data_IF_031579115739
#
_entry.id   IF_031579115739
#
_cell.length_a   1.000
_cell.length_b   1.000
_cell.length_c   1.000
_cell.angle_alpha   90.00
_cell.angle_beta   90.00
_cell.angle_gamma   90.00
#
_symmetry.space_group_name_H-M   'P 1'
#
loop_
_entity.id
_entity.type
_entity.pdbx_description
1 polymer ?
#
# COMPACT_ATOMS: atom_id res chain seq x y z
N UNK A 1 27.74 7.02 36.78
CA UNK A 1 27.42 5.58 37.08
C UNK A 1 25.81 5.58 36.95
N UNK A 2 25.01 6.18 37.39
CA UNK A 2 23.97 6.43 37.04
C UNK A 2 23.39 6.09 35.76
N UNK A 3 24.01 7.56 34.91
CA UNK A 3 23.88 8.00 33.45
C UNK A 3 24.34 6.49 32.59
N UNK A 4 25.24 5.59 32.58
CA UNK A 4 25.31 4.06 31.74
C UNK A 4 23.92 3.35 31.79
N UNK A 5 22.73 3.74 33.07
CA UNK A 5 22.10 2.22 33.72
C UNK A 5 20.61 2.95 32.54
N UNK A 6 20.94 4.07 32.35
CA UNK A 6 19.72 4.87 31.37
C UNK A 6 19.99 4.28 29.91
N UNK A 7 21.03 4.44 29.12
CA UNK A 7 21.45 4.17 28.39
C UNK A 7 21.26 2.63 27.63
N UNK A 8 21.33 1.95 28.88
CA UNK A 8 21.44 0.04 29.01
C UNK A 8 19.87 -0.30 28.92
N UNK A 9 19.02 0.63 29.41
CA UNK A 9 17.67 -0.10 29.55
C UNK A 9 16.93 0.86 28.36
N UNK A 10 17.49 2.09 27.87
CA UNK A 10 16.61 2.44 26.58
C UNK A 10 17.38 1.94 25.18
N UNK A 11 18.51 1.62 25.26
CA UNK A 11 18.57 0.82 24.41
C UNK A 11 18.35 -0.52 23.86
N UNK A 12 17.99 -1.11 25.07
CA UNK A 12 17.34 -2.90 24.86
C UNK A 12 15.88 -2.41 24.29
N UNK A 13 15.37 -1.39 25.29
CA UNK A 13 13.67 -0.85 24.82
C UNK A 13 13.30 -0.78 23.20
N UNK A 14 14.42 0.01 22.56
CA UNK A 14 14.74 0.41 21.40
C UNK A 14 14.83 -1.04 20.18
N UNK A 15 16.10 -1.51 20.65
CA UNK A 15 16.72 -3.10 19.89
C UNK A 15 15.37 -3.93 19.92
N UNK A 16 14.94 -4.33 21.29
CA UNK A 16 13.22 -4.97 21.12
C UNK A 16 12.19 -4.20 20.41
N UNK A 17 12.18 -3.14 20.34
CA UNK A 17 11.14 -2.59 19.55
C UNK A 17 11.28 -2.42 18.32
N UNK A 18 12.39 -2.25 17.68
CA UNK A 18 12.90 -2.75 16.38
C UNK A 18 12.83 -4.23 15.85
N UNK A 19 13.26 -5.01 17.02
CA UNK A 19 13.34 -6.47 16.42
C UNK A 19 11.39 -6.49 16.45
N UNK A 20 10.96 -6.43 17.24
CA UNK A 20 9.04 -5.96 17.46
C UNK A 20 8.73 -5.94 16.17
N UNK A 21 8.52 -4.71 15.18
CA UNK A 21 8.48 -3.99 14.30
C UNK A 21 9.00 -4.80 12.79
N UNK A 22 9.58 -5.87 13.06
CA UNK A 22 9.87 -6.58 12.10
C UNK A 22 8.72 -6.97 11.29
N UNK A 23 7.87 -7.15 11.44
CA UNK A 23 6.17 -7.68 10.95
C UNK A 23 5.65 -6.05 10.16
N UNK A 24 6.19 -5.91 8.57
CA UNK A 24 5.66 -5.33 7.85
C UNK A 24 4.80 -4.24 8.05
N UNK A 25 5.02 -3.36 9.27
CA UNK A 25 3.47 -2.16 9.66
C UNK A 25 4.24 -1.23 9.22
N UNK A 26 3.50 -0.19 8.91
CA UNK A 26 4.24 1.19 8.34
C UNK A 26 3.55 1.81 9.63
N UNK A 27 5.09 2.01 10.69
CA UNK A 27 5.54 2.75 11.61
C UNK A 27 4.37 3.93 11.68
N UNK A 28 3.43 3.90 12.81
CA UNK A 28 2.37 5.09 12.94
C UNK A 28 3.11 6.05 12.86
N UNK A 29 2.82 7.43 12.87
CA UNK A 29 2.90 8.52 12.28
C UNK A 29 3.30 9.00 13.94
N UNK A 30 3.03 8.57 14.30
CA UNK A 30 3.29 8.89 15.94
C UNK A 30 4.57 8.38 16.52
N UNK A 31 5.35 7.19 16.30
CA UNK A 31 6.66 6.52 16.09
C UNK A 31 7.84 7.45 15.58
N UNK A 32 7.16 7.83 14.54
CA UNK A 32 8.31 8.79 13.57
C UNK A 32 8.49 10.31 14.53
N UNK A 33 7.09 10.98 14.88
CA UNK A 33 7.63 12.25 16.27
C UNK A 33 8.87 11.62 17.65
N UNK A 34 8.84 10.58 17.82
CA UNK A 34 10.20 10.05 18.73
C UNK A 34 11.17 9.84 17.73
N UNK A 35 11.03 9.44 16.28
CA UNK A 35 12.39 9.32 15.30
C UNK A 35 12.73 10.84 14.89
N UNK A 36 11.95 11.94 15.07
CA UNK A 36 12.36 13.04 14.64
C UNK A 36 12.91 14.04 16.09
N UNK A 37 12.88 13.69 16.97
CA UNK A 37 13.50 14.40 17.97
C UNK A 37 14.83 13.95 18.78
N UNK A 38 15.16 12.77 18.20
CA UNK A 38 16.05 11.78 18.61
C UNK A 38 17.09 12.18 17.66
N UNK A 39 17.63 12.32 16.54
CA UNK A 39 18.52 12.71 15.50
C UNK A 39 18.89 14.18 16.09
N UNK A 40 18.52 15.17 16.76
CA UNK A 40 19.30 16.25 17.32
C UNK A 40 19.94 15.43 18.46
N UNK A 41 19.31 14.99 19.55
CA UNK A 41 20.27 14.25 20.72
C UNK A 41 21.10 13.48 20.51
N UNK A 42 21.49 12.43 18.98
CA UNK A 42 22.42 11.52 18.65
C UNK A 42 23.63 12.75 18.10
N UNK A 43 23.55 14.13 17.29
CA UNK A 43 23.99 15.22 16.98
C UNK A 43 24.55 15.71 18.35
N UNK A 44 23.59 16.36 19.06
CA UNK A 44 24.36 16.94 20.19
C UNK A 44 25.13 15.99 21.08
N UNK A 45 25.06 14.39 20.79
CA UNK A 45 25.91 14.00 22.13
C UNK A 45 27.46 13.20 21.28
N UNK A 46 27.39 14.07 19.85
CA UNK A 46 29.01 13.59 19.03
C UNK A 46 28.79 12.18 18.50
N UNK A 47 27.65 11.49 18.43
CA UNK A 47 27.60 10.26 17.84
C UNK A 47 27.08 9.73 16.54
N UNK A 48 28.05 10.61 15.76
CA UNK A 48 27.48 10.84 13.74
C UNK A 48 27.04 9.27 13.30
N UNK A 49 27.98 8.17 13.57
CA UNK A 49 27.41 6.96 13.10
C UNK A 49 26.35 6.50 13.54
N UNK A 50 25.59 6.79 14.61
CA UNK A 50 24.29 6.16 15.13
C UNK A 50 23.08 7.42 13.94
N UNK A 51 23.46 8.60 14.38
CA UNK A 51 23.14 9.50 13.59
C UNK A 51 22.70 9.12 12.16
N UNK A 52 23.81 8.86 11.40
CA UNK A 52 23.78 8.63 9.72
C UNK A 52 22.92 7.13 9.57
N UNK A 53 23.12 6.17 10.72
CA UNK A 53 22.38 4.76 10.59
C UNK A 53 21.22 5.54 10.64
N UNK A 54 20.11 6.43 11.79
CA UNK A 54 19.19 6.88 11.89
C UNK A 54 18.54 7.35 10.79
N UNK A 55 19.42 8.21 10.46
CA UNK A 55 18.77 9.24 8.74
C UNK A 55 18.60 8.36 7.69
N UNK A 56 19.39 7.29 7.48
CA UNK A 56 19.30 6.33 6.82
C UNK A 56 17.86 4.98 6.63
N UNK A 57 17.51 5.38 8.36
CA UNK A 57 16.40 4.50 8.15
C UNK A 57 15.29 4.98 8.11
N UNK A 58 15.21 6.27 8.78
CA UNK A 58 14.19 7.61 8.51
C UNK A 58 13.88 7.64 6.81
N UNK A 59 14.94 7.38 6.12
CA UNK A 59 14.63 7.65 4.74
C UNK A 59 13.82 6.74 4.19
N UNK A 60 14.08 5.47 4.17
CA UNK A 60 13.87 4.19 4.07
C UNK A 60 12.05 4.35 4.55
N UNK A 61 11.96 4.79 5.51
CA UNK A 61 10.51 4.81 5.86
C UNK A 61 9.39 5.63 5.56
N UNK A 62 10.25 7.09 5.04
CA UNK A 62 9.29 7.81 4.25
C UNK A 62 9.15 7.15 2.64
N UNK A 63 9.91 6.28 2.23
CA UNK A 63 10.11 6.09 0.75
C UNK A 63 9.17 4.83 0.87
N UNK A 64 8.72 4.15 1.64
CA UNK A 64 7.87 2.79 2.03
C UNK A 64 6.41 3.88 2.16
N UNK A 65 6.27 4.65 2.82
CA UNK A 65 5.17 5.32 3.13
C UNK A 65 4.63 6.70 2.07
N UNK A 66 5.26 6.57 0.60
CA UNK A 66 5.30 7.48 -0.38
C UNK A 66 5.83 9.33 -0.16
N UNK A 67 6.05 9.60 1.14
CA UNK A 67 6.36 10.39 1.72
C UNK A 67 7.50 11.41 1.05
N UNK A 68 7.80 11.54 -0.22
CA UNK A 68 8.93 11.95 -0.70
C UNK A 68 9.90 13.07 -0.76
N UNK A 69 8.98 14.30 -0.02
CA UNK A 69 9.59 15.23 0.05
C UNK A 69 10.04 15.20 1.79
N UNK A 70 9.44 14.43 2.49
CA UNK A 70 10.06 14.10 3.92
C UNK A 70 11.33 13.03 3.72
N UNK A 71 11.54 12.45 2.67
CA UNK A 71 12.62 11.66 2.36
C UNK A 71 13.80 12.36 1.60
N UNK A 72 13.49 12.88 1.22
CA UNK A 72 14.30 13.92 0.20
C UNK A 72 14.93 15.38 1.52
N UNK A 73 14.32 15.49 2.24
CA UNK A 73 14.79 16.48 3.51
C UNK A 73 15.34 15.71 4.36
N UNK A 74 15.27 14.27 4.48
CA UNK A 74 16.12 13.22 5.58
C UNK A 74 17.28 13.37 4.63
N UNK A 75 17.47 13.32 3.67
CA UNK A 75 18.89 12.76 2.69
C UNK A 75 19.51 14.14 2.86
N UNK A 76 18.87 15.52 2.99
CA UNK A 76 19.53 16.70 2.94
C UNK A 76 20.34 16.74 4.49
N UNK A 77 19.57 16.13 5.89
CA UNK A 77 19.63 16.55 6.92
C UNK A 77 21.27 15.45 7.08
N UNK A 78 21.12 14.36 6.12
CA UNK A 78 22.39 13.43 5.69
C UNK A 78 23.40 13.95 4.89
N UNK A 79 23.30 14.87 3.69
CA UNK A 79 24.50 15.73 3.16
C UNK A 79 24.99 16.64 4.22
N UNK A 80 24.64 17.15 5.33
CA UNK A 80 25.02 18.20 5.95
C UNK A 80 26.07 17.73 7.20
N UNK A 81 25.97 16.25 6.79
CA UNK A 81 26.45 15.85 7.65
C UNK A 81 28.32 15.42 7.12
N UNK A 82 28.12 15.77 5.81
CA UNK A 82 29.67 15.63 5.00
C UNK A 82 30.31 16.32 4.79
N UNK A 83 31.57 16.74 4.82
CA UNK A 83 32.75 17.63 4.39
C UNK A 83 32.57 17.11 2.66
N UNK A 84 32.30 18.43 2.72
CA UNK A 84 32.91 18.76 0.84
C UNK A 84 34.59 18.28 0.74
N UNK A 85 34.94 17.38 0.46
CA UNK A 85 36.81 17.75 0.12
C UNK A 85 36.70 18.23 -1.36
N UNK A 86 37.86 19.06 -1.12
CA UNK A 86 38.24 20.38 -2.14
C UNK A 86 38.88 19.69 -3.45
N UNK A 87 38.64 18.48 -3.76
CA UNK A 87 39.40 17.55 -4.23
C UNK A 87 38.84 17.18 -5.86
N UNK A 88 37.81 16.94 -5.59
CA UNK A 88 36.97 16.73 -6.87
C UNK A 88 35.87 17.68 -7.60
N UNK A 89 36.38 18.43 -8.13
CA UNK A 89 35.59 19.68 -8.91
C UNK A 89 36.05 19.92 -10.44
N UNK A 90 36.15 19.36 -11.43
CA UNK A 90 36.27 19.39 -13.01
C UNK A 90 35.58 17.82 -13.36
N UNK A 91 33.97 18.27 -13.93
CA UNK A 91 33.12 17.12 -14.13
C UNK A 91 32.20 17.92 -14.84
N UNK A 92 32.56 18.27 -16.17
CA UNK A 92 31.37 19.23 -16.93
C UNK A 92 30.24 18.16 -16.81
N UNK A 93 30.52 17.03 -17.57
CA UNK A 93 29.11 15.91 -17.70
C UNK A 93 28.12 16.15 -16.60
N UNK A 94 28.44 15.95 -15.44
CA UNK A 94 27.79 16.33 -14.07
C UNK A 94 26.95 17.91 -14.44
N UNK A 95 27.78 18.49 -14.45
CA UNK A 95 27.20 19.84 -14.68
C UNK A 95 26.08 20.11 -15.66
N UNK A 96 26.29 19.63 -16.90
CA UNK A 96 25.24 19.52 -17.90
C UNK A 96 23.82 19.11 -17.78
N UNK A 97 23.87 17.61 -17.07
CA UNK A 97 22.98 16.74 -16.12
C UNK A 97 22.13 17.52 -15.44
N UNK A 98 22.73 18.42 -15.00
CA UNK A 98 22.00 18.97 -13.40
C UNK A 98 21.63 20.16 -13.78
N UNK A 99 22.35 20.89 -14.76
CA UNK A 99 20.92 21.81 -15.60
C UNK A 99 19.65 21.56 -16.42
N UNK A 100 19.73 20.41 -17.00
CA UNK A 100 18.93 19.27 -17.64
C UNK A 100 17.39 18.84 -16.67
N UNK A 101 18.16 18.40 -15.53
CA UNK A 101 17.21 18.12 -14.32
C UNK A 101 16.34 19.19 -13.76
N UNK A 102 17.13 20.51 -13.55
CA UNK A 102 16.57 22.05 -12.83
C UNK A 102 15.88 22.61 -14.10
N UNK A 103 15.93 22.44 -15.63
CA UNK A 103 15.29 22.97 -16.37
C UNK A 103 13.39 21.68 -16.69
N UNK A 104 13.37 20.33 -16.43
CA UNK A 104 12.88 19.31 -16.55
C UNK A 104 11.65 20.25 -15.33
N UNK A 105 12.25 20.34 -14.08
CA UNK A 105 11.65 20.34 -12.66
C UNK A 105 11.19 21.91 -13.01
N UNK A 106 11.74 23.14 -13.62
CA UNK A 106 10.91 24.35 -13.79
C UNK A 106 10.03 24.35 -14.54
N UNK A 107 9.83 23.30 -15.88
CA UNK A 107 9.47 23.15 -16.72
C UNK A 107 7.92 22.14 -15.96
N UNK A 108 8.00 21.49 -15.21
CA UNK A 108 6.95 20.24 -14.17
C UNK A 108 6.20 21.90 -13.52
N UNK A 109 6.44 22.29 -12.96
CA UNK A 109 6.13 23.52 -11.49
C UNK A 109 5.25 24.39 -12.82
N UNK A 110 5.86 24.81 -13.87
CA UNK A 110 4.73 25.69 -14.43
C UNK A 110 3.34 24.99 -15.33
N UNK A 111 4.11 23.70 -16.16
CA UNK A 111 2.88 22.89 -16.55
C UNK A 111 1.74 21.90 -15.82
N UNK A 112 2.03 21.97 -14.52
CA UNK A 112 1.30 20.42 -13.87
C UNK A 112 0.79 21.42 -12.35
N UNK A 113 -0.24 21.42 -12.72
CA UNK A 113 -1.51 21.79 -11.13
C UNK A 113 -0.88 20.71 -10.09
N UNK A 114 -0.73 21.22 -8.98
CA UNK A 114 0.05 20.74 -7.69
C UNK A 114 -1.44 20.61 -6.84
N UNK A 115 -1.59 20.16 -6.29
CA UNK A 115 -2.73 19.76 -4.93
C UNK A 115 -2.55 20.90 -4.07
N UNK A 116 -3.19 21.45 -3.62
CA UNK A 116 -3.15 22.18 -2.43
C UNK A 116 -3.13 21.31 -1.11
N UNK A 117 -2.12 21.59 -0.24
CA UNK A 117 -1.73 21.08 0.65
C UNK A 117 -3.23 21.24 2.04
N UNK A 118 -3.75 20.02 2.65
CA UNK A 118 -4.61 20.69 3.40
C UNK A 118 -4.09 20.24 4.92
N UNK A 119 -4.19 21.00 5.72
CA UNK A 119 -3.75 20.82 7.57
C UNK A 119 -4.29 20.78 8.39
N UNK A 120 -3.87 19.75 9.56
CA UNK A 120 -5.41 19.24 10.09
C UNK A 120 -4.45 19.07 11.74
N UNK A 121 -5.18 19.84 12.66
CA UNK A 121 -4.49 19.98 13.96
C UNK A 121 -5.20 18.80 14.63
N UNK A 122 -4.50 17.85 15.56
CA UNK A 122 -4.58 16.94 16.31
C UNK A 122 -3.88 16.86 17.34
N UNK A 123 -5.01 16.67 18.24
CA UNK A 123 -4.56 17.03 19.82
C UNK A 123 -4.51 15.50 20.21
N UNK A 124 -4.17 15.02 21.17
CA UNK A 124 -4.06 13.86 21.28
C UNK A 124 -4.28 14.11 23.49
N UNK A 125 -5.29 13.83 23.87
CA UNK A 125 -5.69 13.98 25.53
C UNK A 125 -5.87 13.10 26.10
N UNK A 126 -5.64 12.49 27.46
CA UNK A 126 -5.92 11.73 28.09
C UNK A 126 -4.69 10.88 28.52
N UNK A 127 -4.83 10.03 29.62
CA UNK A 127 -3.65 9.21 29.95
C UNK A 127 -3.35 7.61 29.02
N UNK A 128 -4.51 7.39 28.10
CA UNK A 128 -4.37 6.33 27.64
C UNK A 128 -3.05 6.35 26.19
N UNK A 129 -2.65 7.83 26.36
CA UNK A 129 -1.45 7.45 25.04
C UNK A 129 0.07 7.77 25.91
N UNK A 130 0.95 7.35 25.17
CA UNK A 130 2.48 7.54 25.37
C UNK A 130 2.51 9.08 26.00
N UNK A 131 3.23 9.25 27.48
CA UNK A 131 3.81 10.58 27.79
C UNK A 131 4.23 12.02 26.46
N UNK A 132 5.14 10.77 26.09
CA UNK A 132 5.66 11.84 24.70
C UNK A 132 4.29 12.66 23.77
N UNK A 133 3.01 12.47 24.04
CA UNK A 133 2.11 12.75 22.67
C UNK A 133 0.56 13.38 23.99
N UNK A 134 0.61 13.27 25.27
CA UNK A 134 -0.10 13.60 26.15
C UNK A 134 -0.26 14.94 26.33
N UNK A 135 -1.51 15.71 25.75
CA UNK A 135 -1.48 16.89 26.12
C UNK A 135 -1.01 18.10 24.52
N UNK A 136 -0.54 16.92 23.78
CA UNK A 136 0.02 18.17 22.59
C UNK A 136 -0.70 18.46 21.64
N UNK A 137 -0.55 19.44 20.96
CA UNK A 137 -1.27 19.51 19.72
C UNK A 137 0.19 19.56 18.65
N UNK A 138 -0.41 18.66 17.46
CA UNK A 138 0.21 18.76 16.64
C UNK A 138 -0.36 18.94 14.83
N UNK A 139 -0.01 19.50 14.07
CA UNK A 139 -0.66 20.36 12.85
C UNK A 139 0.21 19.04 11.66
N UNK A 140 -0.79 17.96 11.20
CA UNK A 140 -0.32 17.39 10.50
C UNK A 140 -0.50 17.48 8.88
N UNK A 141 0.27 17.79 8.15
CA UNK A 141 -0.08 17.70 6.97
C UNK A 141 -0.60 16.46 5.93
N UNK A 142 -2.15 16.72 5.33
CA UNK A 142 -2.88 15.78 4.77
C UNK A 142 -1.92 15.29 3.07
N UNK A 143 -2.74 14.36 3.24
CA UNK A 143 -2.03 13.89 1.55
C UNK A 143 -3.11 14.42 0.38
N UNK A 144 -2.55 14.60 -0.84
CA UNK A 144 -2.81 15.05 -1.62
C UNK A 144 -4.56 14.98 -2.04
N UNK A 145 -4.95 15.83 -1.93
CA UNK A 145 -7.04 15.42 -1.69
C UNK A 145 -7.55 15.29 -0.57
N UNK A 146 -6.65 14.81 0.46
CA UNK A 146 -7.31 14.30 1.83
C UNK A 146 -8.22 15.25 2.21
N UNK A 147 -10.02 14.96 2.63
CA UNK A 147 -10.44 15.49 3.29
C UNK A 147 -10.34 14.73 4.63
N UNK A 148 -10.69 16.18 5.69
CA UNK A 148 -11.42 15.66 7.12
C UNK A 148 -11.74 14.56 7.45
N UNK A 149 -12.95 13.92 6.53
CA UNK A 149 -13.63 12.96 6.94
C UNK A 149 -12.65 11.30 6.86
N UNK A 150 -12.11 11.82 5.52
CA UNK A 150 -10.88 10.34 5.43
C UNK A 150 -9.74 10.58 6.16
N UNK A 151 -9.14 11.83 6.52
CA UNK A 151 -8.37 12.07 7.44
C UNK A 151 -8.67 11.49 9.01
N UNK A 152 -9.78 11.82 9.37
CA UNK A 152 -10.29 11.41 10.55
C UNK A 152 -9.84 9.70 10.84
N UNK A 153 -11.08 9.14 9.78
CA UNK A 153 -10.78 7.56 9.48
C UNK A 153 -9.77 7.02 9.32
N UNK A 154 -8.92 6.92 8.75
CA UNK A 154 -7.20 6.76 8.53
C UNK A 154 -6.83 6.72 10.10
N UNK A 155 -6.25 8.42 10.72
CA UNK A 155 -5.71 8.32 12.30
C UNK A 155 -6.58 7.43 13.19
N UNK A 156 -8.14 7.17 13.17
CA UNK A 156 -8.30 6.74 14.17
C UNK A 156 -8.64 5.05 13.89
N UNK A 157 -8.73 4.42 12.65
CA UNK A 157 -8.40 3.38 12.34
C UNK A 157 -6.57 2.52 12.56
N UNK A 158 -5.70 3.72 12.48
CA UNK A 158 -4.15 3.09 12.69
C UNK A 158 -4.54 3.83 14.11
N UNK A 159 -4.88 4.56 14.55
CA UNK A 159 -4.69 4.37 16.58
C UNK A 159 -5.49 2.74 17.02
N UNK A 160 -6.59 2.80 17.12
CA UNK A 160 -7.25 1.20 17.46
C UNK A 160 -6.72 -0.04 16.71
N UNK A 161 -6.22 0.18 15.71
CA UNK A 161 -5.72 -1.15 15.32
C UNK A 161 -4.62 -1.78 16.09
N UNK A 162 -3.89 -0.87 17.11
CA UNK A 162 -2.15 -0.84 17.58
C UNK A 162 -2.45 -0.75 19.14
N UNK A 163 -3.69 0.31 19.61
CA UNK A 163 -3.65 0.82 20.40
C UNK A 163 -5.34 0.29 20.77
N UNK A 164 -5.75 0.20 22.38
CA UNK A 164 -7.04 -0.71 23.01
C UNK A 164 -6.86 -1.59 22.65
N UNK A 165 -5.74 -2.60 22.65
CA UNK A 165 -5.51 -4.10 22.00
C UNK A 165 -5.38 -5.00 23.70
N UNK A 166 -6.73 -6.29 23.49
CA UNK A 166 -6.36 -7.04 25.05
C UNK A 166 -6.18 -8.08 24.43
N UNK A 167 -6.59 -8.46 23.31
CA UNK A 167 -6.87 -9.70 22.71
C UNK A 167 -5.95 -10.25 21.62
N UNK A 168 -5.27 -11.13 21.45
CA UNK A 168 -3.76 -11.43 21.05
C UNK A 168 -4.36 -13.15 20.66
N UNK A 169 -4.01 -13.44 19.06
CA UNK A 169 -3.93 -14.85 18.59
C UNK A 169 -2.87 -14.89 18.20
N UNK A 170 -2.28 -16.34 18.18
CA UNK A 170 -0.99 -17.29 17.28
C UNK A 170 -1.22 -18.11 16.99
N UNK A 171 -0.71 -18.47 16.02
CA UNK A 171 -0.76 -20.01 15.41
C UNK A 171 0.16 -20.73 15.46
N UNK A 172 0.06 -22.35 15.72
CA UNK A 172 1.00 -23.22 15.27
C UNK A 172 0.78 -24.52 14.45
N UNK A 173 1.61 -25.07 13.52
CA UNK A 173 1.11 -26.17 12.57
C UNK A 173 1.02 -27.45 13.77
N UNK A 174 -0.03 -28.30 13.83
CA UNK A 174 0.43 -29.54 14.65
C UNK A 174 -0.15 -30.60 13.40
N UNK A 175 0.38 -31.70 13.74
CA UNK A 175 0.23 -33.07 13.35
C UNK A 175 -1.16 -33.61 13.94
N UNK A 176 -1.96 -34.38 13.06
CA UNK A 176 -3.03 -35.21 13.95
C UNK A 176 -2.20 -37.15 13.16
N UNK A 177 -2.49 -37.45 14.22
CA UNK A 177 -1.87 -38.67 13.87
C UNK A 177 -2.98 -39.64 13.37
N UNK A 178 -2.47 -40.40 12.22
CA UNK A 178 -3.51 -41.53 11.54
C UNK A 178 -4.82 -42.03 12.32
N UNK A 179 -5.09 -42.61 13.34
CA UNK A 179 -5.97 -43.07 14.38
C UNK A 179 -6.84 -42.15 14.70
N UNK A 180 -6.59 -40.78 14.70
CA UNK A 180 -8.06 -39.58 15.34
C UNK A 180 -8.95 -39.77 13.63
N UNK A 181 -7.88 -39.82 12.55
CA UNK A 181 -9.06 -39.33 11.36
C UNK A 181 -9.85 -40.54 10.81
N UNK A 182 -10.38 -40.85 11.27
CA UNK A 182 -11.15 -42.26 10.81
C UNK A 182 -11.68 -42.72 9.14
N UNK A 183 -10.95 -41.46 8.09
CA UNK A 183 -12.09 -40.72 7.44
C UNK A 183 -11.45 -40.90 6.12
N UNK A 184 -9.90 -40.55 6.03
CA UNK A 184 -9.14 -40.32 4.64
C UNK A 184 -7.27 -41.17 4.71
N UNK A 185 -6.86 -41.38 3.81
CA UNK A 185 -5.45 -41.78 3.82
C UNK A 185 -4.89 -40.63 3.77
N UNK A 186 -4.09 -40.01 4.56
CA UNK A 186 -3.04 -39.46 4.85
C UNK A 186 -2.28 -39.08 3.68
N UNK A 187 -1.68 -40.58 2.53
CA UNK A 187 -0.93 -40.56 1.58
C UNK A 187 -1.70 -39.62 0.54
N UNK A 188 -2.90 -39.86 0.52
CA UNK A 188 -3.28 -38.73 -0.56
C UNK A 188 -3.47 -37.44 -0.66
N UNK A 189 -3.52 -36.80 0.81
CA UNK A 189 -3.28 -35.37 0.62
C UNK A 189 -1.82 -34.48 0.61
N UNK A 190 -2.29 -33.44 -0.09
CA UNK A 190 -1.23 -32.35 -0.07
C UNK A 190 -0.43 -31.59 1.08
N UNK A 191 0.28 -31.00 0.96
CA UNK A 191 0.84 -30.35 2.54
C UNK A 191 0.00 -29.60 2.88
N UNK A 192 -1.48 -28.87 1.98
CA UNK A 192 -2.16 -28.23 2.60
C UNK A 192 -3.46 -28.71 3.23
N UNK A 193 -4.29 -30.03 2.85
CA UNK A 193 -4.67 -31.34 3.22
C UNK A 193 -3.93 -31.53 4.50
N UNK A 194 -2.97 -31.38 4.73
CA UNK A 194 -2.42 -31.92 6.22
C UNK A 194 -2.36 -30.89 6.97
N UNK A 195 -2.71 -29.36 6.95
CA UNK A 195 -2.33 -28.12 7.74
C UNK A 195 -3.27 -27.93 8.83
N UNK A 196 -3.15 -28.74 9.72
CA UNK A 196 -3.92 -28.13 10.72
C UNK A 196 -3.12 -27.49 11.48
N UNK A 197 -3.96 -26.43 12.73
CA UNK A 197 -3.04 -25.19 13.18
C UNK A 197 -3.85 -25.47 14.36
N UNK A 198 -3.01 -25.78 15.34
CA UNK A 198 -3.68 -25.29 16.61
C UNK A 198 -3.39 -23.29 17.13
N UNK A 199 -4.61 -22.55 17.13
CA UNK A 199 -4.90 -21.41 17.50
C UNK A 199 -4.81 -21.05 18.59
N UNK A 200 -3.83 -20.44 19.54
CA UNK A 200 -3.89 -20.02 21.11
C UNK A 200 -4.01 -18.43 20.84
N UNK A 201 -5.58 -18.35 21.75
CA UNK A 201 -6.21 -17.18 22.14
C UNK A 201 -5.45 -16.44 23.36
N UNK A 202 -5.30 -15.21 23.76
CA UNK A 202 -4.53 -14.36 25.30
C UNK A 202 -5.50 -13.66 25.21
N UNK A 203 -5.96 -13.39 26.55
CA UNK A 203 -7.12 -12.11 26.51
C UNK A 203 -6.43 -11.49 27.77
N UNK A 204 -5.60 -10.32 27.91
CA UNK A 204 -4.90 -10.06 28.81
C UNK A 204 -5.70 -8.71 30.10
N UNK A 205 -5.41 -9.16 31.12
CA UNK A 205 -6.17 -8.38 32.04
C UNK A 205 -6.28 -7.16 32.00
N UNK A 206 -5.71 -6.42 31.22
CA UNK A 206 -6.03 -4.72 30.90
C UNK A 206 -5.28 -4.70 29.28
N UNK A 207 -6.25 -3.58 28.83
CA UNK A 207 -5.60 -3.02 27.46
C UNK A 207 -4.19 -2.96 27.21
N UNK A 208 -3.63 -2.64 26.18
CA UNK A 208 -2.49 -2.44 25.61
C UNK A 208 -2.71 -0.60 24.86
N UNK A 209 -2.22 0.08 25.08
CA UNK A 209 -0.83 0.49 25.90
C UNK A 209 -2.04 0.55 27.36
N UNK A 210 -1.08 0.17 28.63
CA UNK A 210 -1.59 0.69 29.97
C UNK A 210 -0.51 0.95 30.95
N UNK A 211 -0.78 1.03 32.31
CA UNK A 211 0.39 1.32 33.05
C UNK A 211 1.10 0.42 32.76
N UNK A 212 1.54 -0.52 32.36
CA UNK A 212 2.99 -1.49 32.58
C UNK A 212 2.90 -2.06 31.13
N UNK A 213 4.13 -2.01 30.57
CA UNK A 213 4.69 -2.78 29.40
C UNK A 213 3.78 -4.42 29.02
N UNK A 214 3.08 -4.60 30.36
CA UNK A 214 3.21 -6.57 29.99
C UNK A 214 1.74 -6.46 31.29
N UNK A 215 0.76 -7.24 31.17
CA UNK A 215 -0.30 -7.46 31.62
C UNK A 215 -0.29 -9.14 32.23
N UNK A 216 -0.54 -10.21 32.71
CA UNK A 216 -1.04 -11.32 32.87
C UNK A 216 -2.16 -11.82 31.91
N UNK A 217 -2.02 -12.42 31.52
CA UNK A 217 -3.40 -13.76 30.67
C UNK A 217 -4.44 -13.27 31.65
N UNK A 218 -5.29 -12.79 31.15
CA UNK A 218 -6.74 -13.26 32.17
C UNK A 218 -7.35 -14.24 31.78
N UNK A 219 -7.10 -14.76 30.40
CA UNK A 219 -7.78 -15.72 29.64
C UNK A 219 -7.04 -16.28 28.54
N UNK A 220 -6.29 -18.03 28.63
CA UNK A 220 -5.86 -18.24 27.54
C UNK A 220 -6.79 -18.92 27.15
N UNK A 221 -7.24 -19.44 25.63
CA UNK A 221 -8.19 -20.70 24.91
C UNK A 221 -7.10 -21.09 23.60
N UNK A 222 -7.38 -22.43 23.43
CA UNK A 222 -7.13 -22.72 22.46
C UNK A 222 -8.07 -23.22 21.32
N UNK A 223 -7.95 -23.16 20.12
CA UNK A 223 -8.94 -23.57 19.27
C UNK A 223 -7.73 -24.52 18.07
N UNK A 224 -8.40 -26.14 17.91
CA UNK A 224 -7.78 -25.98 16.68
C UNK A 224 -8.48 -26.33 15.69
N UNK A 225 -7.74 -25.75 14.48
CA UNK A 225 -8.22 -25.46 12.72
C UNK A 225 -8.18 -26.39 12.01
N UNK A 226 -9.29 -27.21 11.27
CA UNK A 226 -8.62 -27.99 10.35
C UNK A 226 -8.30 -27.28 9.11
N UNK A 227 -7.59 -27.96 8.47
CA UNK A 227 -7.59 -28.08 7.17
C UNK A 227 -8.16 -26.86 5.79
N UNK A 228 -9.44 -27.59 5.89
CA UNK A 228 -10.25 -26.40 5.23
C UNK A 228 -10.57 -25.06 5.65
N UNK A 229 -10.68 -25.24 7.38
CA UNK A 229 -11.12 -23.92 7.36
C UNK A 229 -9.90 -23.38 7.59
N UNK A 230 -8.77 -23.43 7.56
CA UNK A 230 -7.15 -22.53 6.94
C UNK A 230 -7.66 -22.24 5.75
N UNK A 231 -7.70 -22.55 4.89
CA UNK A 231 -7.75 -22.65 3.25
C UNK A 231 -8.84 -21.35 3.27
N UNK A 232 -9.96 -21.72 3.92
CA UNK A 232 -10.87 -20.28 3.93
C UNK A 232 -10.53 -19.18 4.36
N UNK A 233 -9.65 -19.11 5.47
CA UNK A 233 -9.05 -18.01 6.41
C UNK A 233 -8.21 -17.56 5.08
N UNK A 234 -7.25 -18.35 4.30
CA UNK A 234 -6.22 -17.85 3.75
C UNK A 234 -6.64 -17.13 2.31
N UNK A 235 -7.72 -17.77 2.09
CA UNK A 235 -8.00 -17.78 0.94
C UNK A 235 -8.88 -16.07 0.55
N UNK A 236 -9.67 -15.88 2.02
CA UNK A 236 -10.47 -14.43 2.60
C UNK A 236 -9.52 -13.76 2.59
N UNK A 237 -8.62 -13.68 3.30
CA UNK A 237 -7.05 -12.67 3.19
C UNK A 237 -6.94 -12.26 2.34
N UNK A 238 -6.40 -13.44 1.29
CA UNK A 238 -5.81 -12.78 0.11
C UNK A 238 -6.94 -12.32 -0.50
N UNK A 239 -8.22 -12.42 -0.27
CA UNK A 239 -9.36 -11.43 -1.53
C UNK A 239 -9.35 -10.04 -0.83
N UNK A 240 -8.83 -9.94 0.93
CA UNK A 240 -9.21 -8.89 1.41
C UNK A 240 -7.88 -7.84 1.08
N UNK A 241 -6.97 -8.64 1.26
CA UNK A 241 -6.14 -7.81 0.68
C UNK A 241 -6.02 -7.38 -0.58
N UNK A 242 -6.16 -8.02 -1.79
CA UNK A 242 -6.39 -7.68 -3.14
C UNK A 242 -7.32 -6.49 -3.35
N UNK A 243 -8.70 -6.21 -2.42
CA UNK A 243 -9.24 -5.10 -2.23
C UNK A 243 -8.62 -3.97 -1.75
N UNK A 244 -8.31 -3.93 -0.84
CA UNK A 244 -7.56 -3.24 -0.53
C UNK A 244 -6.63 -2.03 -0.63
N UNK A 245 -5.80 -3.00 -1.75
CA UNK A 245 -5.17 -2.85 -2.88
C UNK A 245 -5.44 -2.48 -4.28
N UNK A 246 -6.74 -2.77 -4.34
CA UNK A 246 -7.61 -2.24 -5.64
C UNK A 246 -8.00 -0.41 -4.99
N UNK A 247 -8.41 -0.30 -3.67
CA UNK A 247 -9.03 0.80 -2.94
C UNK A 247 -7.89 2.06 -2.79
N UNK A 248 -6.28 1.34 -2.39
CA UNK A 248 -5.20 2.08 -2.35
C UNK A 248 -4.89 2.52 -4.28
N UNK A 249 -5.12 1.82 -5.00
CA UNK A 249 -5.15 1.97 -6.75
C UNK A 249 -5.90 3.28 -6.90
N UNK A 250 -6.78 3.06 -6.38
CA UNK A 250 -8.32 3.95 -6.98
C UNK A 250 -7.98 5.61 -6.42
N UNK A 251 -7.43 5.44 -5.19
CA UNK A 251 -7.46 6.52 -4.31
C UNK A 251 -5.68 7.25 -4.96
N UNK A 252 -4.77 6.62 -4.90
CA UNK A 252 -3.30 7.08 -5.13
C UNK A 252 -3.04 7.12 -6.92
N UNK A 253 -3.55 6.15 -7.60
CA UNK A 253 -3.38 6.21 -9.08
C UNK A 253 -1.64 5.32 -9.13
N UNK A 254 -0.82 5.14 -9.96
CA UNK A 254 0.13 4.90 -10.46
C UNK A 254 1.29 4.74 -9.09
N UNK A 255 0.98 5.69 -8.21
CA UNK A 255 2.30 5.17 -6.99
C UNK A 255 1.56 4.02 -6.15
N UNK A 256 0.36 3.46 -6.01
CA UNK A 256 0.16 2.28 -5.49
C UNK A 256 0.71 1.08 -6.45
N UNK A 257 0.58 0.93 -7.58
CA UNK A 257 0.54 0.20 -8.62
C UNK A 257 1.74 -1.23 -8.58
N UNK A 258 2.37 -1.07 -7.76
CA UNK A 258 3.85 -1.14 -7.94
C UNK A 258 3.40 -3.00 -6.84
N UNK A 259 2.76 -2.53 -5.92
CA UNK A 259 1.88 -3.76 -5.02
C UNK A 259 1.12 -4.52 -5.51
N UNK A 260 0.01 -3.99 -6.01
CA UNK A 260 -1.05 -3.83 -6.97
C UNK A 260 -0.89 -5.27 -7.96
N UNK A 261 -0.01 -4.90 -8.63
CA UNK A 261 0.88 -5.61 -9.84
C UNK A 261 1.80 -6.78 -9.19
N UNK A 262 2.45 -6.93 -8.63
CA UNK A 262 3.00 -8.25 -7.73
C UNK A 262 1.86 -8.69 -7.24
N UNK A 263 0.60 -8.18 -6.47
CA UNK A 263 -0.39 -9.08 -5.81
C UNK A 263 -1.39 -9.83 -7.18
N UNK A 264 -1.29 -8.88 -8.44
CA UNK A 264 -2.08 -9.74 -9.27
C UNK A 264 -0.90 -10.90 -10.20
N UNK A 265 -0.30 -10.80 -10.07
CA UNK A 265 1.04 -11.57 -10.87
C UNK A 265 0.84 -12.77 -10.19
N UNK A 266 1.09 -12.89 -8.41
CA UNK A 266 1.56 -13.94 -7.51
C UNK A 266 -0.18 -14.39 -7.88
N UNK A 267 -1.62 -14.25 -8.07
CA UNK A 267 -2.17 -15.08 -8.01
C UNK A 267 -2.48 -15.30 -9.54
N UNK A 268 -2.19 -14.78 -10.58
CA UNK A 268 -2.62 -14.93 -12.17
C UNK A 268 -2.16 -16.13 -12.01
N UNK A 269 -0.73 -15.98 -11.86
CA UNK A 269 0.71 -16.83 -12.29
C UNK A 269 1.56 -17.37 -11.18
N UNK A 270 0.53 -18.55 -10.17
CA UNK A 270 1.12 -18.69 -8.90
C UNK A 270 2.15 -20.04 -9.56
N UNK A 271 3.01 -19.68 -9.97
CA UNK A 271 4.57 -20.57 -10.57
C UNK A 271 5.19 -21.41 -9.43
N UNK A 272 5.36 -20.62 -8.46
CA UNK A 272 6.25 -21.50 -7.15
C UNK A 272 4.99 -22.51 -6.17
N UNK A 273 3.86 -21.40 -5.62
CA UNK A 273 3.15 -21.87 -4.98
C UNK A 273 1.87 -22.55 -5.24
N UNK A 274 1.90 -22.96 -6.59
CA UNK A 274 0.67 -23.64 -6.56
C UNK A 274 -0.96 -23.22 -7.09
N UNK A 275 -1.03 -21.93 -5.92
CA UNK A 275 -2.69 -21.14 -6.23
C UNK A 275 -3.36 -22.30 -5.64
N UNK A 276 -4.82 -21.77 -6.46
CA UNK A 276 -5.96 -22.27 -5.88
C UNK A 276 -5.91 -24.34 -6.23
N UNK A 277 -5.41 -24.86 -7.53
CA UNK A 277 -4.85 -25.67 -7.49
C UNK A 277 -4.31 -27.27 -6.25
N UNK A 278 -4.21 -26.53 -5.34
CA UNK A 278 -3.47 -27.38 -4.70
C UNK A 278 -4.93 -27.53 -2.99
N UNK A 279 -5.63 -26.56 -3.21
CA UNK A 279 -6.88 -26.50 -2.80
C UNK A 279 -7.65 -27.53 -3.11
N UNK A 280 -8.01 -27.29 -4.75
CA UNK A 280 -8.51 -28.19 -5.39
C UNK A 280 -8.02 -29.77 -5.37
N UNK A 281 -7.42 -30.45 -4.97
CA UNK A 281 -6.54 -31.73 -5.04
C UNK A 281 -6.31 -32.01 -3.66
N UNK A 282 -6.29 -31.12 -2.29
CA UNK A 282 -6.81 -31.14 -1.09
C UNK A 282 -7.87 -31.59 -0.82
N UNK A 283 -9.10 -30.91 -1.27
CA UNK A 283 -10.18 -30.82 -0.66
C UNK A 283 -11.53 -30.92 -1.95
N UNK A 284 -11.14 -30.77 -2.86
CA UNK A 284 -12.32 -30.95 -4.21
C UNK A 284 -13.03 -32.12 -4.94
N UNK A 285 -12.08 -33.29 -4.30
CA UNK A 285 -12.54 -34.54 -5.18
C UNK A 285 -13.21 -35.59 -4.47
N UNK A 286 -14.26 -35.94 -5.19
CA UNK A 286 -15.53 -36.58 -4.64
C UNK A 286 -15.35 -37.33 -3.48
N UNK A 287 -14.17 -38.63 -3.69
CA UNK A 287 -13.85 -39.25 -2.76
C UNK A 287 -13.62 -38.37 -1.42
N UNK A 288 -13.16 -37.16 -1.63
CA UNK A 288 -12.81 -36.61 -0.28
C UNK A 288 -14.62 -36.33 0.38
N UNK A 289 -14.81 -35.70 -0.55
CA UNK A 289 -16.34 -34.71 -0.77
C UNK A 289 -17.43 -35.93 0.31
N UNK A 290 -17.45 -37.41 0.17
CA UNK A 290 -18.31 -38.09 0.06
C UNK A 290 -18.41 -38.32 1.49
N UNK A 291 -16.79 -38.47 2.01
CA UNK A 291 -16.24 -39.00 3.49
C UNK A 291 -16.06 -37.98 4.87
N UNK A 292 -16.16 -36.74 4.14
CA UNK A 292 -15.92 -35.15 5.14
C UNK A 292 -17.10 -35.21 6.16
N UNK A 293 -16.90 -34.52 6.93
CA UNK A 293 -17.72 -34.28 7.82
C UNK A 293 -18.72 -32.68 7.71
N UNK A 294 -19.92 -32.37 8.10
CA UNK A 294 -20.58 -31.79 7.53
C UNK A 294 -19.93 -30.05 7.80
N UNK A 295 -19.09 -30.02 8.74
CA UNK A 295 -18.38 -28.99 9.04
C UNK A 295 -17.43 -28.85 7.82
N UNK A 296 -16.83 -29.39 7.91
CA UNK A 296 -16.14 -29.70 6.30
C UNK A 296 -16.88 -29.27 4.91
N UNK A 297 -17.33 -29.83 4.96
CA UNK A 297 -18.26 -29.97 3.67
C UNK A 297 -18.89 -28.32 3.89
N UNK A 298 -19.14 -27.56 4.71
CA UNK A 298 -19.61 -26.08 4.47
C UNK A 298 -18.18 -25.34 4.42
N UNK A 299 -17.58 -25.78 4.69
CA UNK A 299 -16.00 -24.89 4.87
C UNK A 299 -15.50 -24.99 3.38
N UNK A 300 -15.35 -26.08 2.68
CA UNK A 300 -15.91 -25.99 1.32
C UNK A 300 -16.35 -25.37 0.34
N UNK A 301 -17.58 -25.42 0.68
CA UNK A 301 -18.83 -24.16 -0.15
C UNK A 301 -18.27 -22.85 -0.01
N UNK A 302 -17.77 -22.32 1.18
CA UNK A 302 -17.55 -21.39 1.53
C UNK A 302 -16.32 -21.23 0.50
N UNK A 303 -15.27 -22.10 0.50
CA UNK A 303 -13.67 -21.78 -0.41
C UNK A 303 -14.26 -21.55 -1.61
N UNK A 304 -15.02 -22.49 -2.10
CA UNK A 304 -15.50 -22.12 -3.61
C UNK A 304 -16.01 -20.99 -3.73
N UNK A 305 -16.75 -20.28 -2.95
CA UNK A 305 -17.18 -19.26 -2.59
C UNK A 305 -16.42 -17.66 -3.14
N UNK A 306 -15.34 -18.62 -1.90
CA UNK A 306 -14.22 -17.27 -2.06
C UNK A 306 -13.75 -17.39 -3.28
N UNK A 307 -13.20 -18.86 -3.55
CA UNK A 307 -12.54 -18.78 -5.22
C UNK A 307 -13.86 -18.08 -6.14
N UNK A 308 -14.98 -17.96 -6.16
CA UNK A 308 -15.43 -17.55 -7.56
C UNK A 308 -15.45 -16.03 -7.24
N UNK A 309 -15.63 -15.36 -5.84
CA UNK A 309 -15.32 -14.09 -5.25
C UNK A 309 -14.36 -13.37 -5.77
N UNK A 310 -13.16 -14.14 -6.12
CA UNK A 310 -12.33 -13.48 -6.28
C UNK A 310 -12.21 -12.99 -7.76
N UNK A 311 -12.97 -13.67 -8.67
CA UNK A 311 -12.76 -13.54 -10.22
C UNK A 311 -13.26 -11.97 -10.30
N UNK A 312 -14.19 -11.05 -9.78
CA UNK A 312 -14.76 -9.95 -9.90
C UNK A 312 -13.66 -8.97 -9.56
N UNK A 313 -12.60 -8.91 -8.51
CA UNK A 313 -11.90 -8.00 -7.57
C UNK A 313 -10.72 -8.35 -8.50
N UNK A 314 -9.85 -9.87 -9.35
CA UNK A 314 -9.02 -10.10 -10.04
C UNK A 314 -9.11 -8.90 -11.60
N UNK A 315 -10.54 -9.25 -12.08
CA UNK A 315 -10.77 -8.02 -13.00
C UNK A 315 -10.83 -6.61 -13.02
N UNK A 316 -10.99 -6.06 -11.41
CA UNK A 316 -11.00 -4.52 -11.27
C UNK A 316 -9.37 -4.24 -11.15
N UNK A 317 -8.95 -5.50 -10.29
CA UNK A 317 -7.16 -5.16 -10.22
C UNK A 317 -6.35 -4.80 -11.84
N UNK A 318 -6.82 -6.12 -12.50
CA UNK A 318 -6.02 -6.04 -14.06
C UNK A 318 -6.66 -4.85 -15.16
N UNK A 319 -7.97 -4.38 -14.50
CA UNK A 319 -8.72 -2.66 -15.39
C UNK A 319 -7.51 -1.71 -14.44
N UNK A 320 -7.50 -1.43 -13.56
CA UNK A 320 -6.45 -0.93 -12.92
C UNK A 320 -5.28 -0.56 -13.29
N UNK A 321 -5.01 -1.85 -13.36
CA UNK A 321 -3.44 -1.78 -14.29
C UNK A 321 -3.47 -1.67 -15.15
N UNK A 322 -4.42 -1.84 -16.65
CA UNK A 322 -4.38 -0.88 -17.64
C UNK A 322 -4.32 0.35 -18.15
N UNK A 323 -5.06 0.92 -16.76
CA UNK A 323 -5.22 1.82 -17.03
C UNK A 323 -3.96 3.37 -16.38
N UNK A 324 -2.68 2.64 -15.54
CA UNK A 324 -1.78 3.18 -14.91
C UNK A 324 -0.98 2.50 -15.87
N UNK A 325 -0.77 1.38 -16.19
CA UNK A 325 0.72 0.52 -16.41
C UNK A 325 1.47 1.60 -17.51
N UNK A 326 2.85 1.61 -17.69
CA UNK A 326 3.71 2.51 -18.30
C UNK A 326 4.39 1.41 -19.74
N UNK A 327 4.61 2.49 -20.97
CA UNK A 327 4.89 1.57 -22.18
C UNK A 327 5.40 0.41 -22.01
N UNK A 328 6.14 0.63 -21.14
CA UNK A 328 7.84 -0.44 -20.52
C UNK A 328 6.80 -2.07 -20.18
N UNK A 329 5.66 -1.96 -19.22
CA UNK A 329 4.91 -2.87 -18.68
C UNK A 329 3.39 -3.36 -19.55
N UNK A 330 3.80 -2.83 -20.90
CA UNK A 330 2.58 -3.30 -21.90
C UNK A 330 2.64 -4.83 -21.94
N UNK A 331 3.31 -5.51 -21.85
CA UNK A 331 3.54 -6.71 -22.56
C UNK A 331 2.96 -7.77 -21.15
N UNK A 332 3.58 -7.24 -20.28
CA UNK A 332 3.79 -7.72 -18.73
C UNK A 332 1.95 -7.45 -18.32
N UNK A 333 1.51 -6.65 -18.59
CA UNK A 333 -0.08 -6.18 -18.95
C UNK A 333 -0.86 -7.28 -19.24
N UNK A 334 -0.80 -7.43 -20.93
CA UNK A 334 -0.83 -8.30 -22.14
C UNK A 334 -1.12 -9.53 -21.14
N UNK A 335 0.30 -10.01 -20.68
CA UNK A 335 0.40 -11.55 -19.50
C UNK A 335 -1.20 -11.97 -18.78
N UNK A 336 -0.87 -10.40 -18.10
CA UNK A 336 -1.51 -10.10 -17.26
C UNK A 336 -3.49 -10.63 -17.40
N UNK A 337 -3.33 -10.00 -18.89
CA UNK A 337 -4.78 -10.19 -19.11
C UNK A 337 -5.29 -11.29 -19.43
N UNK A 338 -4.52 -12.09 -20.35
CA UNK A 338 -4.26 -13.68 -21.00
C UNK A 338 -4.66 -14.25 -19.90
N UNK A 339 -3.29 -14.24 -18.62
CA UNK A 339 -3.80 -15.34 -17.27
C UNK A 339 -4.92 -14.92 -16.73
N UNK A 340 -5.76 -14.16 -16.84
CA UNK A 340 -7.00 -13.80 -15.89
C UNK A 340 -8.03 -14.41 -16.93
N UNK A 341 -7.80 -14.13 -18.09
CA UNK A 341 -9.28 -15.35 -18.94
C UNK A 341 -8.73 -16.58 -19.11
N UNK A 342 -7.72 -16.86 -18.69
CA UNK A 342 -7.90 -18.70 -18.75
C UNK A 342 -8.28 -18.49 -17.27
N UNK A 343 -7.98 -18.42 -16.37
CA UNK A 343 -8.37 -18.48 -14.63
C UNK A 343 -9.45 -18.36 -14.59
N UNK A 344 -10.21 -17.20 -15.42
CA UNK A 344 -11.90 -16.46 -15.47
C UNK A 344 -12.61 -17.89 -15.64
N UNK A 345 -12.30 -18.32 -16.85
CA UNK A 345 -12.95 -19.37 -17.70
C UNK A 345 -12.88 -20.83 -16.69
N UNK A 346 -11.70 -20.81 -16.23
CA UNK A 346 -11.77 -22.07 -15.23
C UNK A 346 -12.29 -22.08 -14.19
N UNK A 347 -12.58 -20.58 -13.28
CA UNK A 347 -13.12 -20.98 -12.26
C UNK A 347 -14.72 -20.77 -12.78
N UNK A 348 -14.84 -20.28 -13.73
CA UNK A 348 -16.58 -20.03 -13.78
C UNK A 348 -17.24 -21.38 -14.31
N UNK A 349 -16.22 -21.83 -14.82
CA UNK A 349 -17.09 -23.27 -15.36
C UNK A 349 -17.09 -23.64 -14.47
N UNK A 350 -16.37 -24.44 -13.11
CA UNK A 350 -16.11 -25.22 -11.87
C UNK A 350 -16.99 -24.31 -10.61
N UNK A 351 -17.33 -23.49 -10.72
CA UNK A 351 -17.64 -22.38 -9.04
C UNK A 351 -18.78 -21.49 -9.66
N UNK A 352 -19.01 -21.44 -10.66
CA UNK A 352 -19.90 -20.18 -11.02
C UNK A 352 -19.05 -18.89 -11.29
N UNK A 353 -20.76 -17.64 -12.01
CA UNK A 353 -19.98 -16.70 -12.08
C UNK A 353 -20.24 -15.73 -11.26
N UNK A 354 -19.50 -14.62 -11.25
CA UNK A 354 -20.44 -13.99 -10.00
C UNK A 354 -20.11 -12.48 -10.45
N UNK A 355 -20.83 -11.35 -10.05
CA UNK A 355 -21.29 -10.40 -10.72
C UNK A 355 -19.71 -9.67 -10.84
N UNK A 356 -19.84 -8.44 -12.06
CA UNK A 356 -18.96 -8.16 -12.09
C UNK A 356 -18.60 -6.73 -11.64
N UNK A 357 -17.35 -5.97 -11.04
CA UNK A 357 -17.70 -4.89 -10.35
C UNK A 357 -17.13 -3.86 -11.27
N UNK A 358 -17.15 -3.92 -12.41
CA UNK A 358 -16.50 -3.05 -13.72
C UNK A 358 -17.57 -2.66 -14.51
N UNK A 359 -18.41 -1.65 -15.19
CA UNK A 359 -19.19 -1.13 -16.22
C UNK A 359 -19.06 -2.11 -17.46
N UNK A 360 -20.19 -2.43 -18.08
CA UNK A 360 -19.98 -3.10 -19.27
C UNK A 360 -19.27 -2.88 -20.14
N UNK A 361 -19.09 -1.41 -20.36
CA UNK A 361 -18.01 -0.92 -21.60
C UNK A 361 -16.91 -0.74 -21.07
N UNK A 362 -16.12 -1.33 -19.69
CA UNK A 362 -14.73 -1.49 -19.43
C UNK A 362 -13.84 -2.70 -20.30
N UNK A 363 -13.01 -2.41 -20.88
CA UNK A 363 -12.42 -3.60 -21.82
C UNK A 363 -10.90 -3.76 -20.62
N UNK A 364 -10.26 -4.72 -20.78
CA UNK A 364 -9.20 -5.09 -20.09
C UNK A 364 -8.33 -5.02 -20.98
N UNK A 365 -8.19 -4.98 -22.34
CA UNK A 365 -7.06 -5.12 -23.55
C UNK A 365 -7.03 -3.47 -23.59
N UNK A 366 -5.64 -3.29 -23.46
CA UNK A 366 -5.13 -1.55 -23.83
C UNK A 366 -5.69 -1.66 -25.17
N UNK A 367 -6.39 0.25 -25.69
CA UNK A 367 -6.66 0.10 -26.61
C UNK A 367 -5.71 0.80 -27.56
N UNK A 368 -5.40 0.08 -28.73
CA UNK A 368 -3.90 0.87 -29.40
C UNK A 368 -4.21 2.09 -29.79
N UNK A 369 -4.52 3.26 -28.95
CA UNK A 369 -4.59 4.80 -29.95
C UNK A 369 -4.17 5.63 -28.72
N UNK A 370 -3.12 6.30 -28.33
CA UNK A 370 -2.50 7.81 -27.97
C UNK A 370 -1.81 8.54 -29.05
N UNK A 371 -1.75 8.27 -29.92
CA UNK A 371 -1.06 9.07 -30.83
C UNK A 371 -2.13 9.80 -32.13
N UNK A 372 -3.18 9.95 -32.18
CA UNK A 372 -3.85 10.91 -32.95
C UNK A 372 -5.10 11.24 -32.15
N UNK A 373 -4.97 12.32 -31.38
CA UNK A 373 -6.21 13.50 -30.73
C UNK A 373 -5.25 14.62 -30.85
N UNK A 374 -4.26 15.40 -31.48
CA UNK A 374 -3.58 16.51 -31.39
C UNK A 374 -3.56 17.04 -33.05
N UNK A 375 -4.93 16.65 -34.08
CA UNK A 375 -4.44 17.34 -35.16
C UNK A 375 -6.23 17.40 -35.76
N UNK A 376 -6.52 18.63 -35.83
CA UNK A 376 -8.07 18.97 -37.04
C UNK A 376 -9.13 19.01 -35.82
N UNK A 377 -9.96 19.76 -35.32
CA UNK A 377 -10.80 20.73 -34.77
C UNK A 377 -10.99 22.09 -35.96
N UNK A 378 -11.43 21.69 -37.45
CA UNK A 378 -12.14 22.76 -37.62
C UNK A 378 -12.99 22.99 -38.27
N UNK A 379 -14.11 23.73 -37.28
CA UNK A 379 -15.72 23.86 -37.67
C UNK A 379 -15.66 24.26 -38.59
N UNK A 380 -16.47 23.22 -39.45
CA UNK A 380 -17.64 24.03 -40.77
C UNK A 380 -18.95 24.51 -40.36
N UNK A 381 -18.86 25.56 -40.50
CA UNK A 381 -20.18 25.94 -40.93
C UNK A 381 -20.85 26.66 -39.89
N UNK A 382 -20.36 28.83 -40.18
CA UNK A 382 -21.24 29.93 -39.55
C UNK A 382 -20.55 31.43 -40.85
N UNK A 383 -21.52 31.25 -41.53
CA UNK A 383 -22.03 32.80 -42.08
C UNK A 383 -21.87 32.55 -43.78
N UNK A 384 -23.58 32.71 -44.12
CA UNK A 384 -24.06 32.91 -45.46
C UNK A 384 -24.26 34.96 -45.31
N UNK A 385 -23.78 35.45 -46.13
CA UNK A 385 -24.58 36.58 -46.74
C UNK A 385 -24.00 37.96 -45.78
N UNK A 386 -23.71 38.82 -46.38
CA UNK A 386 -23.64 40.37 -47.10
C UNK A 386 -22.89 40.94 -48.24
N UNK A 387 -23.58 40.39 -48.98
CA UNK A 387 -22.79 41.74 -50.86
C UNK A 387 -22.72 43.40 -50.36
N UNK A 388 -21.72 43.43 -50.30
CA UNK A 388 -21.54 44.90 -51.25
C UNK A 388 -21.99 46.34 -50.55
N UNK A 389 -21.01 47.31 -50.38
CA UNK A 389 -20.94 48.57 -51.53
C UNK A 389 -20.07 49.55 -50.59
N UNK A 390 -19.24 50.07 -51.59
CA UNK A 390 -18.45 51.45 -51.65
C UNK A 390 -17.87 52.34 -50.90
N UNK A 391 -16.65 52.56 -50.52
CA UNK A 391 -15.79 53.57 -51.24
C UNK A 391 -15.45 54.73 -50.20
N UNK A 392 -14.11 55.46 -50.19
CA UNK A 392 -13.65 56.20 -49.88
C UNK A 392 -13.57 56.06 -48.05
N UNK A 393 -12.04 57.21 -47.57
CA UNK A 393 -11.45 58.18 -48.27
C UNK A 393 -10.02 58.03 -47.18
N UNK A 394 -8.92 58.12 -47.13
CA UNK A 394 -8.11 58.62 -45.97
C UNK A 394 -8.13 59.37 -44.55
N UNK A 395 -7.25 58.99 -43.91
CA UNK A 395 -6.31 60.12 -43.63
C UNK A 395 -5.31 59.73 -42.06
N UNK A 396 -4.38 59.51 -42.42
CA UNK A 396 -2.77 59.48 -41.29
C UNK A 396 -3.80 59.83 -39.90
N UNK A 397 -3.41 59.57 -38.83
CA UNK A 397 -2.22 60.65 -37.56
C UNK A 397 -1.06 59.70 -36.61
N UNK A 398 -0.03 60.21 -36.51
CA UNK A 398 0.92 59.59 -35.76
C UNK A 398 0.35 60.77 -34.49
N UNK A 399 1.21 60.28 -33.27
CA UNK A 399 1.46 61.38 -32.77
C UNK A 399 2.24 60.19 -31.18
N UNK A 400 3.54 60.55 -30.74
CA UNK A 400 3.91 60.38 -29.47
C UNK A 400 3.58 61.23 -28.55
N UNK A 401 3.31 61.28 -26.91
CA UNK A 401 3.59 62.11 -26.28
C UNK A 401 3.94 61.72 -24.95
N UNK A 402 5.05 61.47 -24.65
CA UNK A 402 5.49 61.28 -23.15
C UNK A 402 5.02 62.53 -22.11
N UNK A 403 4.39 62.33 -21.08
CA UNK A 403 4.61 63.33 -19.78
C UNK A 403 5.31 62.34 -18.20
N UNK A 404 6.42 63.02 -18.09
CA UNK A 404 6.96 62.47 -16.73
C UNK A 404 5.83 63.31 -15.58
N UNK A 405 5.59 62.44 -14.89
CA UNK A 405 6.15 62.96 -12.69
C UNK A 405 6.02 61.96 -12.02
#
# INVERSE_FOLDING_TARGET
MLLRLAVADEQVLITDFLRSSSVAQQPSRLLVTRATTKPHFYNEIGHLELYVRYLAKLFQLHMQSENYTEAALTLSLHADCLEVSHYLIFFFVAVFASYDKMSRMYRNILKHQRAEPEYFRVAFYGRGFPNFLQNLTFVYRGSPYERLADFTSRIQAQYYKYNEVQKFSFSRRITKSSQDTDSVRDDMLNEFGLMWLERTFLVTSYRFPGILEWFPAASESRTEMSPSAVAVESMTAANDQLERLIEDTERFGEKSMKPLAAKLQGMLNPAVMGGITNYEQAFFNEEFYSKADQTTKENINILKDRISSQIPLLEKGVYLHGEHCSDEQIDFHNLLVKCFFEYKNRVEKKYGSKPRLLPENCTLHLLKCKTLQRQVSVDPGALVDQKSSSVSSVKKLVSHGDWHS
#
